data_IF_679646295714
#
_entry.id   IF_679646295714
#
_cell.length_a   1.000
_cell.length_b   1.000
_cell.length_c   1.000
_cell.angle_alpha   90.00
_cell.angle_beta   90.00
_cell.angle_gamma   90.00
#
_symmetry.space_group_name_H-M   'P 1'
#
loop_
_entity.id
_entity.type
_entity.pdbx_description
1 polymer ?
#
# COMPACT_ATOMS: atom_id res chain seq x y z
N UNK A 1 1.54 16.82 10.28
CA UNK A 1 3.06 16.29 9.23
C UNK A 1 2.65 14.93 9.09
N UNK A 2 1.44 14.78 7.43
CA UNK A 2 1.04 13.91 7.18
C UNK A 2 2.16 13.10 5.89
N UNK A 3 2.86 13.42 5.66
CA UNK A 3 3.69 13.21 4.45
C UNK A 3 3.69 12.13 4.65
N UNK A 4 4.11 11.01 5.29
CA UNK A 4 4.40 9.87 5.41
C UNK A 4 3.34 8.95 4.45
N UNK A 5 1.90 9.31 4.48
CA UNK A 5 1.02 8.67 4.33
C UNK A 5 0.65 8.83 2.82
N UNK A 6 0.98 10.14 2.32
CA UNK A 6 1.31 10.78 0.65
C UNK A 6 1.89 10.01 0.14
N UNK A 7 3.42 10.08 0.83
CA UNK A 7 4.59 9.30 0.15
C UNK A 7 4.12 7.47 -0.18
N UNK A 8 3.69 7.33 0.83
CA UNK A 8 3.12 5.58 0.57
C UNK A 8 2.00 5.85 -0.31
N UNK A 9 1.16 6.32 -0.57
CA UNK A 9 -0.24 6.12 -1.63
C UNK A 9 0.93 6.49 -2.69
N UNK A 10 1.21 7.10 -3.04
CA UNK A 10 1.81 7.49 -4.31
C UNK A 10 2.95 6.37 -4.62
N UNK A 11 3.82 5.67 -3.83
CA UNK A 11 4.65 4.59 -3.81
C UNK A 11 3.62 3.26 -4.23
N UNK A 12 2.61 3.10 -3.68
CA UNK A 12 1.74 2.33 -4.02
C UNK A 12 1.22 2.40 -5.17
N UNK A 13 1.09 3.72 -6.09
CA UNK A 13 0.30 4.03 -7.52
C UNK A 13 1.25 3.61 -8.24
N UNK A 14 2.70 4.25 -7.95
CA UNK A 14 3.86 3.70 -8.94
C UNK A 14 3.96 2.08 -8.99
N UNK A 15 4.43 1.57 -8.15
CA UNK A 15 4.06 0.05 -8.03
C UNK A 15 3.15 -0.85 -8.63
N UNK A 16 2.10 -0.50 -8.23
CA UNK A 16 0.60 -0.68 -8.88
C UNK A 16 0.65 -0.36 -11.06
N UNK A 17 0.47 1.30 -11.40
CA UNK A 17 0.65 1.65 -12.26
C UNK A 17 1.38 1.27 -13.15
N UNK A 18 2.63 1.89 -12.83
CA UNK A 18 3.71 1.51 -13.45
C UNK A 18 4.72 0.30 -13.70
N UNK A 19 5.04 -0.32 -12.40
CA UNK A 19 5.46 -1.43 -12.72
C UNK A 19 4.74 -2.52 -12.68
N UNK A 20 3.26 -2.60 -12.73
CA UNK A 20 2.34 -3.93 -12.58
C UNK A 20 2.48 -4.78 -11.63
N UNK A 21 2.96 -4.50 -10.23
CA UNK A 21 3.52 -5.11 -9.43
C UNK A 21 1.68 -5.09 -7.96
N UNK A 22 1.92 -7.03 -7.91
CA UNK A 22 0.66 -7.14 -7.35
C UNK A 22 1.12 -7.03 -5.89
N UNK A 23 2.24 -6.87 -5.56
CA UNK A 23 2.51 -6.57 -4.06
C UNK A 23 3.66 -5.77 -3.79
N UNK A 24 3.20 -4.58 -2.86
CA UNK A 24 4.33 -4.07 -1.95
C UNK A 24 5.14 -4.53 -1.19
N UNK A 25 6.39 -4.67 -0.59
CA UNK A 25 6.84 -5.21 0.59
C UNK A 25 7.83 -4.13 1.38
N UNK A 26 7.43 -3.48 1.89
CA UNK A 26 8.71 -2.11 2.58
C UNK A 26 9.21 -3.21 3.75
N UNK A 27 11.17 -2.82 3.79
CA UNK A 27 11.89 -3.00 4.76
C UNK A 27 11.33 -2.46 6.26
N UNK A 28 11.14 -2.97 7.36
CA UNK A 28 10.57 -1.85 8.56
C UNK A 28 11.34 -2.55 9.63
N UNK A 29 11.30 -1.59 10.53
CA UNK A 29 12.49 -1.77 11.72
C UNK A 29 10.73 -2.33 12.87
N UNK A 30 11.37 -3.14 13.75
CA UNK A 30 10.28 -4.09 14.56
C UNK A 30 9.66 -2.97 15.05
N UNK A 31 10.00 -1.96 15.71
CA UNK A 31 9.26 -0.67 16.12
C UNK A 31 8.29 -0.01 15.78
N UNK A 32 8.34 0.29 13.99
CA UNK A 32 7.82 1.01 13.03
C UNK A 32 6.02 0.33 12.74
N UNK A 33 6.44 -1.40 13.00
CA UNK A 33 5.66 -2.23 12.41
C UNK A 33 4.27 -1.73 12.41
N UNK A 34 3.63 -1.26 13.51
CA UNK A 34 2.69 -0.67 14.20
C UNK A 34 1.96 0.85 12.92
N UNK A 35 2.82 1.73 12.80
CA UNK A 35 2.51 2.54 11.44
C UNK A 35 2.03 1.71 10.55
N UNK A 36 2.83 0.98 9.96
CA UNK A 36 2.16 0.35 8.74
C UNK A 36 0.82 -0.74 8.56
N UNK A 37 0.97 -1.24 10.10
CA UNK A 37 -0.22 -2.06 10.34
C UNK A 37 -1.72 -0.90 10.17
N UNK A 38 -1.50 0.12 10.51
CA UNK A 38 -2.48 0.99 10.80
C UNK A 38 -2.86 1.70 8.78
N UNK A 39 -1.92 1.45 7.66
CA UNK A 39 -2.46 1.79 6.37
C UNK A 39 -2.28 0.27 5.67
N UNK A 40 -3.34 -1.28 6.55
CA UNK A 40 -3.41 -1.87 5.94
C UNK A 40 -2.26 -3.08 5.59
N UNK A 41 -0.59 -2.89 5.97
CA UNK A 41 0.03 -3.47 5.78
C UNK A 41 -0.05 -5.06 6.47
N UNK A 42 0.25 -6.00 6.36
CA UNK A 42 0.89 -6.93 7.53
C UNK A 42 1.71 -7.85 7.47
N UNK A 43 2.02 -8.22 8.67
CA UNK A 43 3.90 -8.72 8.95
C UNK A 43 3.74 -10.03 7.83
N UNK A 44 4.75 -9.91 6.98
CA UNK A 44 5.16 -11.17 6.08
C UNK A 44 6.75 -11.32 5.94
N UNK A 45 7.27 -12.20 6.97
CA UNK A 45 8.62 -12.63 7.34
C UNK A 45 9.18 -11.16 7.70
N UNK A 46 10.31 -11.10 7.17
CA UNK A 46 10.65 -9.47 7.97
C UNK A 46 10.98 -8.22 7.52
N UNK A 47 9.35 -8.62 6.45
CA UNK A 47 8.93 -7.27 5.81
C UNK A 47 7.57 -6.76 6.22
N UNK A 48 7.15 -5.81 6.16
CA UNK A 48 5.56 -5.37 5.90
C UNK A 48 5.07 -5.53 4.46
N UNK A 49 4.23 -6.37 4.00
CA UNK A 49 3.27 -5.49 2.82
C UNK A 49 2.30 -5.33 2.71
N UNK A 50 1.74 -5.33 1.39
CA UNK A 50 0.46 -4.81 1.06
C UNK A 50 0.45 -5.41 -0.57
N UNK A 51 -1.16 -6.23 -0.39
CA UNK A 51 -1.74 -6.33 -1.87
C UNK A 51 -2.11 -5.37 -2.74
N UNK A 52 -1.79 -5.18 -4.07
CA UNK A 52 -2.09 -3.98 -4.35
C UNK A 52 -3.37 -4.07 -5.67
N UNK A 53 -4.40 -3.46 -5.17
CA UNK A 53 -4.98 -3.62 -5.65
C UNK A 53 -5.90 -3.00 -7.40
N UNK A 54 -5.80 -4.16 -8.20
CA UNK A 54 -6.02 -3.35 -9.73
C UNK A 54 -6.68 -2.60 -10.06
N UNK A 55 -6.33 -1.50 -10.67
CA UNK A 55 -7.19 -0.38 -10.94
C UNK A 55 -8.68 -0.57 -11.64
N UNK A 56 -9.21 -1.42 -12.07
CA UNK A 56 -10.33 -1.81 -12.61
C UNK A 56 -11.37 -2.52 -11.59
N UNK A 57 -11.34 -1.74 -10.39
CA UNK A 57 -12.45 -1.80 -9.02
C UNK A 57 -12.75 -0.68 -8.81
N UNK A 58 -12.57 0.48 -9.41
CA UNK A 58 -13.12 1.81 -9.16
C UNK A 58 -14.41 2.40 -10.29
N UNK A 59 -14.50 1.65 -11.22
CA UNK A 59 -16.10 2.02 -11.60
C UNK A 59 -17.06 0.93 -11.58
N UNK A 60 -17.93 1.60 -10.37
CA UNK A 60 -19.22 1.35 -9.72
C UNK A 60 -19.77 2.32 -8.77
N UNK A 61 -19.42 3.68 -8.76
CA UNK A 61 -20.31 4.40 -8.13
C UNK A 61 -21.30 5.46 -8.89
N UNK A 62 -21.80 5.50 -10.09
CA UNK A 62 -22.88 5.82 -10.67
C UNK A 62 -24.10 5.50 -10.12
N UNK A 63 -24.36 5.77 -8.95
CA UNK A 63 -25.46 5.32 -8.30
C UNK A 63 -26.57 6.26 -8.84
N UNK A 64 -27.48 6.61 -9.42
CA UNK A 64 -28.43 6.98 -9.94
C UNK A 64 -29.05 7.97 -8.68
#
# INVERSE_FOLDING_TARGET
QGYGTLLMEEAERIARDEHGSEKLSIISGVGVRSYYAKLGYWLDGPYMSKWLKPKDDEESDDGF
#
